data_IF_154278732860
#
_entry.id   IF_154278732860
#
_cell.length_a   1.000
_cell.length_b   1.000
_cell.length_c   1.000
_cell.angle_alpha   90.00
_cell.angle_beta   90.00
_cell.angle_gamma   90.00
#
_symmetry.space_group_name_H-M   'P 1'
#
loop_
_entity.id
_entity.type
_entity.pdbx_description
1 polymer ?
#
# COMPACT_ATOMS: atom_id res chain seq x y z
N UNK A 1 10.01 -24.58 -35.75
CA UNK A 1 11.12 -23.63 -34.80
C UNK A 1 10.52 -22.53 -33.80
N UNK A 2 9.88 -23.17 -32.57
CA UNK A 2 8.78 -22.53 -31.46
C UNK A 2 10.10 -21.64 -30.72
N UNK A 3 10.43 -20.37 -31.33
CA UNK A 3 10.84 -19.18 -29.94
C UNK A 3 9.64 -18.99 -29.52
N UNK A 4 9.02 -19.79 -28.39
CA UNK A 4 8.20 -18.79 -27.72
C UNK A 4 8.95 -18.02 -26.85
N UNK A 5 8.36 -16.97 -27.03
CA UNK A 5 8.75 -15.80 -26.71
C UNK A 5 8.67 -15.78 -24.90
N UNK A 6 9.90 -15.72 -24.12
CA UNK A 6 9.63 -15.60 -22.82
C UNK A 6 9.84 -13.72 -22.51
N UNK A 7 8.20 -13.62 -22.30
CA UNK A 7 8.08 -11.99 -22.13
C UNK A 7 9.18 -12.01 -21.21
N UNK A 8 9.96 -11.51 -20.23
CA UNK A 8 10.88 -11.62 -19.70
C UNK A 8 9.98 -10.34 -18.47
N UNK A 9 9.54 -10.83 -17.41
CA UNK A 9 9.52 -9.97 -16.89
C UNK A 9 9.69 -9.19 -15.63
N UNK A 10 9.72 -7.74 -15.97
CA UNK A 10 10.46 -6.59 -15.30
C UNK A 10 10.56 -6.99 -13.68
N UNK A 11 11.45 -7.78 -13.40
CA UNK A 11 11.24 -7.84 -11.51
C UNK A 11 11.77 -7.00 -11.12
N UNK A 12 12.93 -6.32 -11.50
CA UNK A 12 13.06 -4.54 -11.34
C UNK A 12 12.12 -3.47 -10.85
N UNK A 13 11.18 -3.22 -12.07
CA UNK A 13 9.67 -2.43 -12.04
C UNK A 13 9.11 -3.02 -11.06
N UNK A 14 8.74 -4.23 -10.71
CA UNK A 14 7.43 -4.80 -9.74
C UNK A 14 7.93 -4.28 -8.04
N UNK A 15 9.74 -4.93 -8.05
CA UNK A 15 10.07 -4.03 -6.62
C UNK A 15 10.15 -2.74 -6.77
N UNK A 16 10.17 -1.68 -7.26
CA UNK A 16 10.26 -0.45 -7.85
C UNK A 16 8.77 -0.24 -7.59
N UNK A 17 7.86 -0.43 -7.81
CA UNK A 17 6.29 -0.43 -7.71
C UNK A 17 5.77 -0.53 -5.71
N UNK A 18 6.56 -2.07 -5.46
CA UNK A 18 6.25 -2.20 -4.52
C UNK A 18 7.04 -1.26 -3.55
N UNK A 19 8.06 -0.49 -3.55
CA UNK A 19 8.20 0.10 -2.75
C UNK A 19 7.59 1.72 -2.29
N UNK A 20 7.35 2.14 -3.56
CA UNK A 20 6.11 2.95 -3.67
C UNK A 20 4.72 2.69 -3.23
N UNK A 21 4.08 1.89 -3.46
CA UNK A 21 3.03 1.24 -2.20
C UNK A 21 3.73 1.53 -0.67
N UNK A 22 4.58 1.01 -0.53
CA UNK A 22 4.81 0.57 0.55
C UNK A 22 4.89 2.08 1.62
N UNK A 23 5.75 2.78 0.42
CA UNK A 23 5.85 4.75 1.10
C UNK A 23 4.50 5.40 1.26
N UNK A 24 2.82 4.76 0.30
CA UNK A 24 2.27 5.88 0.31
C UNK A 24 1.93 4.88 1.45
N UNK A 25 1.74 3.87 1.92
CA UNK A 25 1.22 3.13 3.01
C UNK A 25 1.51 3.64 4.54
N UNK A 26 3.05 4.32 4.34
CA UNK A 26 3.50 4.83 5.66
C UNK A 26 3.35 6.56 5.84
N UNK A 27 3.17 7.06 4.62
CA UNK A 27 2.49 8.24 4.56
C UNK A 27 1.19 8.33 5.16
N UNK A 28 0.28 7.97 4.84
CA UNK A 28 -1.16 7.89 5.41
C UNK A 28 -1.19 7.61 6.77
N UNK A 29 -0.49 6.48 6.98
CA UNK A 29 -0.42 5.61 8.38
C UNK A 29 0.07 6.64 9.55
N UNK A 30 1.27 7.66 8.86
CA UNK A 30 1.59 8.59 9.62
C UNK A 30 0.25 9.83 9.81
N UNK A 31 -0.10 10.26 8.83
CA UNK A 31 -1.05 11.19 8.99
C UNK A 31 -2.22 10.82 9.62
N UNK A 32 -3.14 10.03 9.34
CA UNK A 32 -3.66 9.33 10.56
C UNK A 32 -3.54 9.46 11.77
N UNK A 33 -2.56 8.91 12.27
CA UNK A 33 -2.12 8.92 13.95
C UNK A 33 -1.74 10.22 14.29
N UNK A 34 -1.00 11.21 13.43
CA UNK A 34 -0.50 12.47 13.74
C UNK A 34 -1.27 13.61 13.70
N UNK A 35 -2.11 13.48 12.68
CA UNK A 35 -2.82 14.87 12.47
C UNK A 35 -4.54 14.43 12.63
N UNK A 36 -5.06 13.03 12.30
CA UNK A 36 -6.40 12.85 12.98
C UNK A 36 -7.03 12.51 14.12
N UNK A 37 -6.07 11.78 14.36
CA UNK A 37 -5.57 11.20 15.85
C UNK A 37 -5.69 12.37 17.00
N UNK A 38 -5.15 13.39 16.81
CA UNK A 38 -5.05 14.83 17.53
C UNK A 38 -5.95 15.66 17.86
N UNK A 39 -6.90 15.75 16.62
CA UNK A 39 -8.38 16.46 16.51
C UNK A 39 -9.39 15.84 17.65
N UNK A 40 -9.70 17.17 18.54
CA UNK A 40 -10.79 16.87 19.54
C UNK A 40 -11.70 17.36 19.29
N UNK A 41 -12.79 17.34 18.59
CA UNK A 41 -14.00 17.86 18.42
C UNK A 41 -15.05 17.24 19.01
N UNK A 42 -15.81 18.34 19.61
CA UNK A 42 -16.85 17.69 20.47
C UNK A 42 -17.76 18.96 21.39
N UNK A 43 -18.75 18.92 21.88
CA UNK A 43 -19.27 20.03 23.19
C UNK A 43 -18.41 20.74 24.15
N UNK A 44 -17.29 20.19 24.39
CA UNK A 44 -16.07 20.80 25.32
C UNK A 44 -14.84 21.72 24.28
N UNK A 45 -15.10 22.25 22.83
CA UNK A 45 -14.14 22.76 22.28
C UNK A 45 -14.91 23.53 21.43
N UNK A 46 -16.27 23.58 21.16
CA UNK A 46 -16.86 24.02 19.57
C UNK A 46 -18.09 24.76 20.51
N UNK A 47 -18.63 24.70 21.96
CA UNK A 47 -19.80 25.48 23.08
C UNK A 47 -20.95 24.66 22.64
N UNK A 48 -21.49 24.86 23.38
CA UNK A 48 -23.39 24.14 23.35
C UNK A 48 -23.82 24.37 22.53
N UNK A 49 -23.68 25.71 21.99
CA UNK A 49 -24.60 25.88 20.50
C UNK A 49 -23.67 25.51 18.67
N UNK A 50 -22.75 24.98 19.30
CA UNK A 50 -22.24 24.21 17.99
C UNK A 50 -21.91 22.40 18.77
N UNK A 51 -21.97 22.22 19.59
CA UNK A 51 -22.40 20.99 20.18
C UNK A 51 -22.66 19.50 18.96
N UNK A 52 -23.85 19.80 18.49
CA UNK A 52 -24.12 19.04 17.10
C UNK A 52 -23.40 18.84 15.71
N UNK A 53 -22.95 20.23 15.28
CA UNK A 53 -21.85 20.55 14.79
C UNK A 53 -20.50 20.00 14.91
N UNK A 54 -20.15 20.09 16.21
CA UNK A 54 -18.85 18.82 16.30
C UNK A 54 -18.60 17.97 16.81
N UNK A 55 -19.88 17.10 16.87
CA UNK A 55 -20.31 16.28 17.20
C UNK A 55 -20.10 15.16 15.43
N UNK A 56 -20.90 15.47 14.86
CA UNK A 56 -21.01 15.52 12.85
C UNK A 56 -19.54 14.95 12.66
N UNK A 57 -18.93 16.58 12.72
CA UNK A 57 -17.26 17.08 12.23
C UNK A 57 -16.43 15.46 12.81
N UNK A 58 -16.86 15.50 14.16
CA UNK A 58 -16.23 14.46 14.92
C UNK A 58 -15.66 13.22 13.84
N UNK A 59 -17.47 12.71 13.61
CA UNK A 59 -17.92 11.01 13.32
C UNK A 59 -17.74 11.58 11.68
N UNK A 60 -17.56 12.43 11.02
CA UNK A 60 -16.73 12.41 9.45
C UNK A 60 -15.74 12.49 9.82
N UNK A 61 -14.60 12.86 10.80
CA UNK A 61 -12.83 12.79 10.61
C UNK A 61 -12.99 11.33 10.95
N UNK A 62 -13.58 10.57 12.21
CA UNK A 62 -13.35 9.16 12.51
C UNK A 62 -13.92 8.38 11.26
N UNK A 63 -14.75 8.69 10.17
CA UNK A 63 -15.10 7.71 9.05
C UNK A 63 -13.80 7.65 8.16
N UNK A 64 -13.32 9.06 7.87
CA UNK A 64 -12.26 9.43 6.86
C UNK A 64 -10.80 8.67 7.41
N UNK A 65 -11.19 8.59 8.83
CA UNK A 65 -9.66 7.82 9.39
C UNK A 65 -9.80 6.28 9.09
N UNK A 66 -10.91 5.54 9.12
CA UNK A 66 -11.40 4.15 9.01
C UNK A 66 -10.89 3.81 7.61
N UNK A 67 -11.74 4.90 6.85
CA UNK A 67 -11.00 3.91 5.26
C UNK A 67 -9.76 4.95 4.51
N UNK A 68 -9.16 5.51 5.49
CA UNK A 68 -7.24 5.87 5.10
C UNK A 68 -6.97 4.71 5.74
N UNK A 69 -7.13 4.15 6.52
CA UNK A 69 -6.16 3.26 7.10
C UNK A 69 -6.85 1.55 6.20
N UNK A 70 -7.95 1.62 6.28
CA UNK A 70 -8.23 0.69 5.43
C UNK A 70 -7.58 0.63 3.91
N UNK A 71 -7.16 2.15 3.27
CA UNK A 71 -6.20 2.19 1.95
C UNK A 71 -5.16 1.91 2.42
N UNK A 72 -4.50 2.35 3.61
CA UNK A 72 -3.13 2.06 3.63
C UNK A 72 -2.54 0.63 3.48
N UNK A 73 -3.76 -0.08 4.07
CA UNK A 73 -3.67 -1.60 4.80
C UNK A 73 -3.94 -2.59 3.33
N UNK A 74 -4.46 -1.85 2.28
CA UNK A 74 -4.73 -2.37 0.77
C UNK A 74 -2.94 -2.74 0.34
N UNK A 75 -2.73 -0.92 0.36
CA UNK A 75 -1.40 -0.63 -0.43
C UNK A 75 -0.25 -1.21 -0.10
N UNK A 76 -0.37 -1.84 1.33
CA UNK A 76 0.84 -2.52 1.93
C UNK A 76 0.73 -4.34 1.26
N UNK A 77 -0.72 -4.34 1.24
CA UNK A 77 -1.20 -5.98 0.56
C UNK A 77 -0.65 -5.79 -1.10
N UNK A 78 -0.66 -5.11 -1.73
CA UNK A 78 -0.24 -4.83 -3.21
C UNK A 78 1.08 -4.82 -3.23
N UNK A 79 2.11 -3.96 -1.79
CA UNK A 79 3.13 -4.13 -2.12
C UNK A 79 3.63 -5.42 -1.87
N UNK A 80 3.34 -6.26 -1.09
CA UNK A 80 3.47 -7.56 -0.56
C UNK A 80 3.40 -8.28 -2.16
N UNK A 81 2.15 -8.86 -2.48
CA UNK A 81 2.13 -9.35 -3.66
C UNK A 81 2.80 -9.27 -4.99
N UNK A 82 3.32 -7.37 -4.95
CA UNK A 82 4.39 -7.10 -6.02
C UNK A 82 5.48 -7.81 -6.02
N UNK A 83 6.23 -7.77 -4.67
CA UNK A 83 6.98 -8.70 -4.02
C UNK A 83 7.38 -9.72 -4.13
N UNK A 84 6.59 -10.52 -3.71
CA UNK A 84 6.38 -12.08 -3.81
C UNK A 84 6.28 -12.52 -5.29
N UNK A 85 6.02 -12.00 -6.13
CA UNK A 85 5.68 -12.48 -7.73
C UNK A 85 7.16 -11.67 -8.13
N UNK A 86 7.93 -11.01 -7.95
CA UNK A 86 9.18 -10.67 -8.11
C UNK A 86 10.26 -11.58 -7.68
N UNK A 87 10.08 -12.15 -6.41
CA UNK A 87 10.75 -13.31 -6.11
C UNK A 87 10.66 -14.22 -6.84
N UNK A 88 9.19 -14.70 -7.10
CA UNK A 88 8.73 -15.59 -7.79
C UNK A 88 9.01 -16.05 -9.55
N UNK A 89 9.27 -15.00 -9.87
CA UNK A 89 10.17 -14.91 -11.20
C UNK A 89 11.12 -14.63 -11.29
N UNK A 90 11.80 -14.04 -10.68
CA UNK A 90 13.27 -14.27 -10.37
C UNK A 90 14.04 -15.44 -10.33
N UNK A 91 13.12 -16.32 -9.58
CA UNK A 91 13.69 -17.69 -9.10
C UNK A 91 13.35 -18.88 -10.53
N UNK A 92 12.70 -17.95 -11.30
CA UNK A 92 12.40 -18.89 -12.90
C UNK A 92 13.06 -18.81 -13.47
N UNK A 93 13.64 -17.80 -13.63
CA UNK A 93 14.59 -16.50 -14.73
C UNK A 93 15.75 -17.63 -13.93
N UNK A 94 16.44 -17.11 -12.85
CA UNK A 94 17.57 -18.16 -12.16
C UNK A 94 17.59 -19.51 -13.24
N UNK A 95 16.51 -20.38 -12.87
CA UNK A 95 16.37 -21.36 -13.21
C UNK A 95 16.66 -22.18 -14.58
N UNK A 96 16.00 -21.52 -15.22
CA UNK A 96 16.01 -21.39 -16.77
C UNK A 96 17.35 -21.05 -17.58
N UNK A 97 18.19 -19.86 -16.63
CA UNK A 97 19.64 -19.61 -16.78
C UNK A 97 20.10 -20.95 -16.48
N UNK A 98 20.39 -21.68 -15.41
CA UNK A 98 21.18 -22.81 -14.90
C UNK A 98 20.78 -23.50 -16.00
N UNK A 99 19.39 -24.11 -16.55
CA UNK A 99 19.00 -25.09 -17.10
C UNK A 99 19.90 -25.21 -18.61
N UNK A 100 19.45 -23.39 -19.20
CA UNK A 100 20.48 -23.49 -20.35
C UNK A 100 21.98 -23.52 -19.95
N UNK A 101 22.94 -22.93 -19.44
CA UNK A 101 23.86 -23.48 -19.28
C UNK A 101 24.39 -24.74 -19.25
N UNK A 102 23.54 -25.57 -18.80
CA UNK A 102 24.17 -26.94 -18.40
C UNK A 102 23.68 -27.79 -19.65
N UNK A 103 23.05 -27.31 -20.58
CA UNK A 103 22.99 -28.29 -22.28
C UNK A 103 23.49 -27.41 -23.08
N UNK A 104 24.27 -26.45 -23.05
CA UNK A 104 25.31 -25.70 -23.91
C UNK A 104 26.40 -25.93 -24.06
#
# INVERSE_FOLDING_TARGET
MGSAGATRVDTAGLRAMAREYDTASAIIDAAVRNHLGSLRFGAPTSGRAYAAHGDDLAAALAELSAALRVWSRAAAEIAVALQTSAIRYGAAAARSADQIAAHG
#
